data_IF_044133633902
#
_entry.id   IF_044133633902
#
_cell.length_a   1.000
_cell.length_b   1.000
_cell.length_c   1.000
_cell.angle_alpha   90.00
_cell.angle_beta   90.00
_cell.angle_gamma   90.00
#
_symmetry.space_group_name_H-M   'P 1'
#
loop_
_entity.id
_entity.type
_entity.pdbx_description
1 polymer ?
#
# COMPACT_ATOMS: atom_id res chain seq x y z
N UNK A 1 1.85 -20.97 -10.63
CA UNK A 1 1.09 -20.16 -11.19
C UNK A 1 0.62 -20.05 -12.24
N UNK A 2 -0.94 -19.43 -12.69
CA UNK A 2 -1.20 -19.55 -13.71
C UNK A 2 -0.58 -18.80 -14.37
N UNK A 3 -0.40 -19.25 -15.61
CA UNK A 3 0.11 -18.59 -16.57
C UNK A 3 0.04 -16.87 -17.28
N UNK A 4 -1.48 -16.80 -17.21
CA UNK A 4 -1.97 -15.34 -17.43
C UNK A 4 -1.78 -14.21 -16.13
N UNK A 5 -1.59 -14.73 -15.13
CA UNK A 5 -1.17 -14.05 -13.91
C UNK A 5 0.10 -13.42 -14.07
N UNK A 6 0.85 -14.34 -14.54
CA UNK A 6 2.70 -14.39 -14.12
C UNK A 6 2.72 -12.79 -15.55
N UNK A 7 2.26 -12.90 -16.12
CA UNK A 7 2.27 -11.74 -17.58
C UNK A 7 1.66 -10.91 -16.56
N UNK A 8 0.53 -10.73 -16.26
CA UNK A 8 0.35 -9.10 -15.74
C UNK A 8 0.94 -8.94 -14.56
N UNK A 9 1.70 -9.61 -13.73
CA UNK A 9 2.37 -9.18 -12.32
C UNK A 9 3.65 -8.57 -12.92
N UNK A 10 4.56 -9.41 -14.32
CA UNK A 10 5.16 -8.83 -14.67
C UNK A 10 4.97 -7.47 -15.12
N UNK A 11 4.15 -7.13 -15.91
CA UNK A 11 3.63 -5.52 -16.66
C UNK A 11 3.48 -4.61 -14.85
N UNK A 12 2.68 -5.38 -14.54
CA UNK A 12 2.68 -4.36 -13.04
C UNK A 12 4.25 -3.91 -12.54
N UNK A 13 4.79 -4.66 -12.27
CA UNK A 13 6.27 -4.39 -11.28
C UNK A 13 6.94 -4.31 -12.54
N UNK A 14 6.89 -3.60 -14.15
CA UNK A 14 7.53 -2.75 -14.58
C UNK A 14 6.85 -1.56 -15.07
N UNK A 15 5.55 -1.32 -14.69
CA UNK A 15 5.42 0.25 -14.50
C UNK A 15 5.94 1.09 -12.92
N UNK A 16 5.64 0.14 -11.93
CA UNK A 16 6.27 0.37 -10.67
C UNK A 16 7.78 1.06 -10.70
N UNK A 17 8.51 0.46 -11.74
CA UNK A 17 10.15 0.28 -11.66
C UNK A 17 10.41 1.53 -12.79
N UNK A 18 9.28 1.57 -13.77
CA UNK A 18 9.52 2.75 -14.63
C UNK A 18 9.40 4.40 -13.41
N UNK A 19 8.17 4.48 -12.57
CA UNK A 19 7.83 5.52 -11.61
C UNK A 19 8.69 5.57 -11.01
N UNK A 20 10.11 4.47 -10.56
CA UNK A 20 10.49 4.43 -9.75
C UNK A 20 9.97 4.20 -8.06
N UNK A 21 8.82 3.71 -7.92
CA UNK A 21 8.20 3.35 -6.64
C UNK A 21 9.24 1.97 -6.31
N UNK A 22 9.37 1.23 -6.89
CA UNK A 22 10.00 0.09 -6.34
C UNK A 22 11.98 0.19 -6.91
N UNK A 23 12.87 -0.70 -6.52
CA UNK A 23 13.95 -0.78 -6.60
C UNK A 23 14.07 -2.11 -7.15
N UNK A 24 15.28 -3.11 -7.81
CA UNK A 24 15.75 -4.67 -7.84
C UNK A 24 16.59 -4.18 -6.31
N UNK A 25 16.63 -5.02 -5.71
CA UNK A 25 17.86 -5.69 -4.53
C UNK A 25 18.45 -7.04 -5.10
N UNK A 26 19.75 -7.11 -5.11
CA UNK A 26 20.19 -8.88 -5.50
C UNK A 26 20.66 -9.72 -4.18
N UNK A 27 20.59 -8.38 -2.89
CA UNK A 27 20.97 -9.63 -2.13
C UNK A 27 19.90 -8.79 -0.63
N UNK A 28 18.89 -9.15 -0.30
CA UNK A 28 18.37 -8.78 1.44
C UNK A 28 18.18 -10.01 1.99
N UNK A 29 18.29 -9.87 3.32
CA UNK A 29 17.99 -10.81 4.80
C UNK A 29 16.71 -10.71 4.65
N UNK A 30 15.50 -9.88 4.36
CA UNK A 30 14.49 -10.21 4.32
C UNK A 30 13.69 -10.54 2.81
N UNK A 31 12.67 -11.23 2.89
CA UNK A 31 11.50 -11.26 1.88
C UNK A 31 10.08 -11.64 2.37
N UNK A 32 9.07 -10.64 1.46
CA UNK A 32 7.99 -11.05 2.03
C UNK A 32 7.38 -11.40 0.53
N UNK A 33 5.95 -12.77 0.49
CA UNK A 33 5.60 -12.78 -0.73
C UNK A 33 4.91 -11.64 -1.05
N UNK A 34 4.80 -12.12 -2.42
CA UNK A 34 3.92 -10.93 -3.31
C UNK A 34 2.00 -11.43 -3.13
N UNK A 35 1.70 -11.14 -3.64
CA UNK A 35 0.05 -11.52 -3.65
C UNK A 35 -0.63 -11.09 -4.50
N UNK A 36 -0.71 -11.56 -5.73
CA UNK A 36 -1.54 -10.72 -6.86
C UNK A 36 -3.02 -11.22 -6.40
N UNK A 37 -3.83 -9.95 -6.59
CA UNK A 37 -5.22 -9.84 -5.93
C UNK A 37 -5.58 -9.44 -7.46
N UNK A 38 -6.89 -10.23 -8.07
CA UNK A 38 -7.79 -9.41 -9.08
C UNK A 38 -8.36 -8.54 -8.41
N UNK A 39 -8.32 -7.51 -9.22
CA UNK A 39 -9.16 -6.21 -8.94
C UNK A 39 -10.38 -5.82 -10.32
N UNK A 40 -11.95 -6.22 -10.36
CA UNK A 40 -12.33 -5.99 -11.61
C UNK A 40 -13.13 -4.39 -11.11
N UNK A 41 -12.81 -3.52 -12.22
CA UNK A 41 -12.72 -3.96 -13.67
C UNK A 41 -11.49 -3.46 -14.31
N UNK A 42 -10.58 -3.28 -13.11
CA UNK A 42 -8.92 -2.64 -13.44
C UNK A 42 -7.75 -3.65 -13.62
N UNK A 43 -8.12 -5.13 -13.07
CA UNK A 43 -7.10 -5.78 -13.65
C UNK A 43 -6.66 -6.86 -12.33
N UNK A 44 -5.43 -6.18 -11.93
CA UNK A 44 -4.94 -6.87 -11.05
C UNK A 44 -4.54 -5.92 -9.82
N UNK A 45 -4.13 -6.23 -8.70
CA UNK A 45 -3.32 -5.53 -7.86
C UNK A 45 -2.36 -6.09 -7.25
N UNK A 46 -1.30 -5.90 -7.36
CA UNK A 46 0.73 -6.23 -6.34
C UNK A 46 0.10 -6.14 -5.04
N UNK A 47 -0.20 -6.77 -3.73
CA UNK A 47 -0.13 -6.77 -2.38
C UNK A 47 1.13 -7.65 -2.36
N UNK A 48 1.76 -6.64 -1.00
CA UNK A 48 2.88 -7.22 -0.57
C UNK A 48 2.31 -8.01 1.22
N UNK A 49 2.97 -9.12 1.30
CA UNK A 49 2.23 -9.96 2.83
C UNK A 49 3.50 -9.45 3.68
N UNK A 50 3.01 -8.59 4.57
CA UNK A 50 3.70 -7.65 5.04
C UNK A 50 3.53 -8.65 6.80
N UNK A 51 2.62 -9.30 6.96
CA UNK A 51 1.96 -10.29 8.67
C UNK A 51 3.05 -10.34 9.01
N UNK A 52 4.46 -10.63 8.89
CA UNK A 52 5.75 -10.85 9.97
C UNK A 52 6.42 -9.53 10.32
N UNK A 53 6.67 -8.88 9.07
CA UNK A 53 7.46 -7.35 9.10
C UNK A 53 6.20 -6.21 10.31
N UNK A 54 4.89 -6.74 9.91
CA UNK A 54 4.14 -5.90 11.09
C UNK A 54 4.16 -6.29 12.55
N UNK A 55 4.38 -7.84 12.42
CA UNK A 55 4.42 -8.08 13.99
C UNK A 55 5.83 -8.12 15.04
N UNK A 56 6.82 -7.66 14.02
CA UNK A 56 7.80 -7.36 14.15
C UNK A 56 8.55 -5.88 14.49
N UNK A 57 7.81 -4.92 13.95
CA UNK A 57 7.95 -3.61 14.32
C UNK A 57 6.93 -3.53 15.55
N UNK A 58 7.48 -2.28 15.86
CA UNK A 58 6.79 -1.57 17.01
C UNK A 58 5.56 -0.83 16.47
N UNK A 59 4.30 -1.05 17.15
CA UNK A 59 2.99 0.10 16.94
C UNK A 59 3.81 1.29 17.34
N UNK A 60 3.68 2.43 16.41
CA UNK A 60 3.94 3.81 16.70
C UNK A 60 2.62 4.29 16.80
N UNK A 61 1.81 4.30 17.93
CA UNK A 61 0.14 4.87 18.17
C UNK A 61 0.16 6.52 18.06
N UNK A 62 0.01 7.30 16.96
CA UNK A 62 -0.06 8.73 17.02
C UNK A 62 -1.65 8.74 17.35
N UNK A 63 -2.21 8.69 18.72
CA UNK A 63 -3.26 9.37 18.81
C UNK A 63 -4.51 10.51 17.68
N UNK A 64 -5.12 9.76 17.33
CA UNK A 64 -5.94 10.94 16.43
C UNK A 64 -6.83 11.61 17.75
N UNK A 65 -7.17 13.02 17.09
CA UNK A 65 -7.77 13.55 18.29
C UNK A 65 -8.83 13.35 18.42
N UNK A 66 -9.97 13.11 19.67
CA UNK A 66 -11.63 13.23 19.56
C UNK A 66 -12.00 13.85 18.32
N UNK A 67 -12.89 13.21 17.51
CA UNK A 67 -13.82 13.72 16.38
C UNK A 67 -14.75 15.01 16.65
N UNK A 68 -15.21 15.25 17.57
CA UNK A 68 -15.62 16.56 18.31
C UNK A 68 -14.62 17.71 18.59
N UNK A 69 -13.70 17.40 19.07
CA UNK A 69 -12.36 18.04 19.14
C UNK A 69 -11.96 18.79 17.49
N UNK A 70 -12.15 17.40 17.01
CA UNK A 70 -11.43 18.05 15.05
C UNK A 70 -13.08 19.10 14.46
N UNK A 71 -14.24 18.76 15.53
CA UNK A 71 -15.43 19.17 14.75
C UNK A 71 -15.88 20.15 15.27
N UNK A 72 -15.58 20.77 16.46
CA UNK A 72 -15.61 22.32 17.05
C UNK A 72 -13.97 23.00 16.52
N UNK A 73 -13.11 22.68 16.53
CA UNK A 73 -12.08 23.03 15.78
C UNK A 73 -12.16 23.98 14.64
N UNK A 74 -12.92 22.96 13.33
CA UNK A 74 -13.11 23.32 12.12
C UNK A 74 -14.47 23.93 12.12
N UNK A 75 -15.58 24.47 12.92
CA UNK A 75 -16.82 25.59 13.07
C UNK A 75 -16.83 26.42 12.96
N UNK A 76 -17.35 27.01 11.58
CA UNK A 76 -17.32 28.12 11.14
C UNK A 76 -15.94 28.71 10.04
N UNK A 77 -15.16 27.55 9.84
CA UNK A 77 -14.83 27.84 8.59
C UNK A 77 -14.81 26.90 7.47
N UNK A 78 -14.67 27.39 6.49
CA UNK A 78 -15.13 27.07 5.08
C UNK A 78 -13.90 25.23 4.91
N UNK A 79 -14.77 24.29 4.71
CA UNK A 79 -13.48 23.08 4.28
C UNK A 79 -13.85 22.22 3.51
N UNK A 80 -12.52 22.04 2.90
CA UNK A 80 -12.14 21.37 1.76
C UNK A 80 -11.23 20.30 1.96
N UNK A 81 -11.93 19.45 1.19
CA UNK A 81 -11.59 17.41 1.47
C UNK A 81 -10.69 17.49 0.00
N UNK A 82 -9.41 16.45 0.70
CA UNK A 82 -8.45 16.23 -0.20
C UNK A 82 -8.22 14.76 -0.18
N UNK A 83 -8.55 14.47 -1.17
CA UNK A 83 -8.30 13.10 -1.78
C UNK A 83 -6.90 12.48 -1.46
#
# INVERSE_FOLDING_TARGET
MKPKISLLLKEELEKLLVVNFIKPIDYSDWISNKVPIQKKPVGIRICTNFCNINKSCPKDDFPLPNIDMMIDSTTGYEISLMD
#
